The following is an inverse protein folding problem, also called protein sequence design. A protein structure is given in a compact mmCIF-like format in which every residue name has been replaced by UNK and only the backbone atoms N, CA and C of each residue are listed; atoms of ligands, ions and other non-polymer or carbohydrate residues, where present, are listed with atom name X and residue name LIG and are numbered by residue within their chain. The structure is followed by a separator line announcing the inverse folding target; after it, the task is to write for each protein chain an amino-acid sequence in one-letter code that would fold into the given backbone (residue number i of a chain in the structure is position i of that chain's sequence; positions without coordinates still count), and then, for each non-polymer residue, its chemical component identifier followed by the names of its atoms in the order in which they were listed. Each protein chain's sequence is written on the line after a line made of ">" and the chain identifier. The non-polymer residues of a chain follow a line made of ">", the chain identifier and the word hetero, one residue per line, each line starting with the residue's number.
data_IF_469191476688
#
_entry.id   IF_469191476688
#
_cell.length_a   1.000
_cell.length_b   1.000
_cell.length_c   1.000
_cell.angle_alpha   90.00
_cell.angle_beta   90.00
_cell.angle_gamma   90.00
#
_symmetry.space_group_name_H-M   'P 1'
#
loop_
_entity.id
_entity.type
_entity.pdbx_description
1 polymer ?
#
# COMPACT_ATOMS: atom_id res chain seq x y z
N UNK A 1 8.50 20.80 13.02
CA UNK A 1 9.88 20.69 13.69
C UNK A 1 10.03 20.46 14.82
N UNK A 2 10.11 19.36 14.84
CA UNK A 2 11.14 19.16 16.53
C UNK A 2 12.34 18.89 17.33
N UNK A 3 12.82 19.25 18.44
CA UNK A 3 11.95 19.99 19.16
C UNK A 3 11.38 21.82 19.17
N UNK A 4 10.52 21.95 19.96
CA UNK A 4 9.90 23.38 19.30
C UNK A 4 10.94 24.73 19.51
N UNK A 5 10.79 25.45 18.27
CA UNK A 5 12.31 26.72 18.37
C UNK A 5 11.32 27.42 19.62
N UNK A 6 11.68 27.22 20.63
CA UNK A 6 11.23 27.90 21.81
C UNK A 6 11.91 29.74 21.59
N UNK A 7 13.12 30.18 20.71
CA UNK A 7 12.93 31.73 21.17
C UNK A 7 12.22 32.05 19.85
N UNK A 8 12.16 31.38 18.62
CA UNK A 8 11.42 32.40 17.61
C UNK A 8 9.45 32.33 17.98
N UNK A 9 9.67 31.17 18.87
CA UNK A 9 7.66 31.35 19.19
C UNK A 9 7.65 32.58 20.16
N UNK A 10 8.82 32.96 21.19
CA UNK A 10 8.37 34.22 22.17
C UNK A 10 8.60 34.93 21.17
N UNK A 11 9.80 35.64 20.22
CA UNK A 11 10.07 36.65 19.61
C UNK A 11 8.80 36.71 19.00
N UNK A 12 7.46 35.29 18.07
CA UNK A 12 6.70 35.75 17.66
C UNK A 12 5.66 36.17 18.57
N UNK A 13 5.74 35.48 20.01
CA UNK A 13 4.48 36.31 20.78
C UNK A 13 4.43 37.44 21.50
N UNK A 14 5.77 37.92 21.49
CA UNK A 14 6.15 38.94 22.06
C UNK A 14 5.59 40.67 21.21
N UNK A 15 5.38 40.01 20.16
CA UNK A 15 5.08 40.93 18.71
C UNK A 15 3.52 41.03 18.24
N UNK A 16 2.80 39.86 19.22
CA UNK A 16 0.87 39.91 18.75
C UNK A 16 0.56 39.90 20.07
N UNK A 17 -0.50 40.36 20.05
CA UNK A 17 -1.89 40.51 20.94
C UNK A 17 -2.26 38.86 21.57
N UNK A 18 -2.63 37.85 20.63
CA UNK A 18 -3.19 36.89 20.58
C UNK A 18 -2.19 35.99 19.62
N UNK A 19 -1.76 34.39 20.57
CA UNK A 19 -1.52 33.73 19.58
C UNK A 19 -2.18 32.43 19.71
N UNK A 20 -2.45 31.70 18.24
CA UNK A 20 -3.19 31.20 18.62
C UNK A 20 -2.87 29.85 17.79
N UNK A 21 -3.25 28.44 18.38
CA UNK A 21 -2.06 27.38 17.82
C UNK A 21 -3.62 26.33 16.90
N UNK A 22 -3.20 26.65 15.63
CA UNK A 22 -3.68 25.43 14.67
C UNK A 22 -3.16 24.29 14.61
N UNK A 23 -3.70 23.58 15.51
CA UNK A 23 -3.52 21.85 15.32
C UNK A 23 -4.49 20.91 15.23
N UNK A 24 -4.79 19.92 14.44
CA UNK A 24 -5.19 18.76 14.34
C UNK A 24 -5.29 17.82 15.52
N UNK A 25 -6.12 16.90 15.91
CA UNK A 25 -6.37 16.01 17.33
C UNK A 25 -5.76 16.49 18.08
N UNK A 26 -4.71 16.01 19.22
CA UNK A 26 -4.20 16.52 20.66
C UNK A 26 -3.75 17.56 20.93
N UNK A 27 -3.73 18.88 22.12
CA UNK A 27 -3.22 19.86 21.99
C UNK A 27 -1.42 20.22 22.15
N UNK A 28 -0.41 19.16 21.55
CA UNK A 28 0.39 18.91 21.12
C UNK A 28 1.50 20.21 21.05
N UNK A 29 1.12 20.81 20.58
CA UNK A 29 1.78 22.35 20.20
C UNK A 29 1.26 23.22 20.89
N UNK A 30 0.32 23.12 21.48
CA UNK A 30 -0.74 24.54 22.22
C UNK A 30 -0.04 24.41 23.76
N UNK A 31 -0.01 23.36 24.22
CA UNK A 31 0.53 22.79 25.64
C UNK A 31 2.20 22.85 25.74
N UNK A 32 2.90 22.55 25.19
CA UNK A 32 4.69 23.36 24.56
C UNK A 32 4.26 24.93 24.56
N UNK A 33 3.79 25.69 23.99
CA UNK A 33 3.53 26.78 23.96
C UNK A 33 3.17 27.46 25.20
N UNK A 34 2.03 27.10 26.15
CA UNK A 34 1.60 27.31 27.38
C UNK A 34 2.49 27.05 28.52
N UNK A 35 2.88 25.90 28.13
CA UNK A 35 4.26 25.50 28.93
C UNK A 35 5.88 26.75 28.89
N UNK A 36 5.90 27.78 27.95
CA UNK A 36 6.54 28.53 27.75
C UNK A 36 6.65 29.35 28.60
N UNK A 37 4.97 29.55 29.07
CA UNK A 37 4.70 30.87 29.58
C UNK A 37 3.47 31.70 29.15
N UNK A 38 3.39 31.54 27.80
CA UNK A 38 2.52 31.86 26.69
C UNK A 38 1.42 31.56 26.60
N UNK A 39 0.35 32.80 27.15
CA UNK A 39 -0.48 32.25 26.62
C UNK A 39 -1.43 32.29 25.32
N UNK A 40 -1.18 30.86 24.64
CA UNK A 40 -2.03 30.54 23.60
C UNK A 40 -3.60 29.96 23.67
N UNK A 41 -3.86 30.15 22.74
CA UNK A 41 -5.67 29.27 22.57
C UNK A 41 -5.43 28.38 21.62
N UNK A 42 -5.98 27.31 21.52
CA UNK A 42 -6.12 26.11 20.44
C UNK A 42 -7.59 25.49 20.35
N UNK A 43 -7.38 24.32 21.30
CA UNK A 43 -8.64 23.66 21.30
C UNK A 43 -9.80 24.22 21.76
N UNK A 44 -9.54 25.31 22.61
CA UNK A 44 -10.77 25.80 22.83
C UNK A 44 -11.85 26.23 21.98
N UNK A 45 -10.93 26.54 20.45
CA UNK A 45 -11.37 27.03 19.34
C UNK A 45 -11.85 26.13 18.50
N UNK A 46 -11.08 25.12 18.47
CA UNK A 46 -10.96 24.42 16.98
C UNK A 46 -11.24 22.99 17.81
N UNK A 47 -11.60 21.77 17.04
CA UNK A 47 -12.19 20.52 17.29
C UNK A 47 -11.24 19.61 16.90
N UNK A 48 -10.67 18.52 18.17
CA UNK A 48 -10.01 17.33 18.41
C UNK A 48 -10.01 16.51 17.77
N UNK A 49 -11.22 16.69 17.21
CA UNK A 49 -11.94 15.31 15.79
C UNK A 49 -11.85 15.41 14.43
N UNK A 50 -11.55 14.76 14.03
CA UNK A 50 -11.61 15.33 12.20
C UNK A 50 -10.45 16.14 12.13
N UNK A 51 -10.93 16.34 10.10
CA UNK A 51 -9.38 17.28 9.54
C UNK A 51 -10.05 18.08 9.72
N UNK A 52 -8.78 19.24 10.16
CA UNK A 52 -9.16 21.14 9.72
C UNK A 52 -8.85 21.46 8.90
N UNK A 53 -10.26 21.85 7.60
CA UNK A 53 -10.25 22.01 6.80
C UNK A 53 -10.27 24.13 6.66
N UNK A 54 -9.82 24.32 5.44
CA UNK A 54 -9.38 26.33 6.15
C UNK A 54 -11.44 26.65 6.20
N UNK A 55 -12.17 26.13 5.54
CA UNK A 55 -13.49 26.17 5.98
C UNK A 55 -13.69 25.93 7.55
N UNK A 56 -13.33 25.32 8.08
CA UNK A 56 -13.52 24.42 9.51
C UNK A 56 -13.00 25.80 10.73
N UNK A 57 -11.98 26.09 9.81
CA UNK A 57 -11.09 26.57 10.40
C UNK A 57 -11.49 28.15 10.60
N UNK A 58 -11.96 28.64 9.38
CA UNK A 58 -12.47 30.11 9.16
C UNK A 58 -14.15 30.17 10.21
N UNK A 59 -14.86 28.87 10.06
CA UNK A 59 -15.73 29.23 11.01
C UNK A 59 -15.94 28.94 12.73
N UNK A 60 -15.06 28.51 12.74
CA UNK A 60 -14.17 28.11 14.32
C UNK A 60 -13.96 29.48 14.98
N UNK A 61 -12.90 30.19 13.70
CA UNK A 61 -12.68 31.58 14.21
C UNK A 61 -13.75 32.67 14.23
N UNK A 62 -14.81 32.13 13.63
CA UNK A 62 -15.70 33.34 13.25
C UNK A 62 -16.73 33.18 14.78
N UNK A 63 -17.04 32.08 15.06
CA UNK A 63 -17.54 31.56 16.20
C UNK A 63 -16.85 32.23 17.82
N UNK A 64 -15.77 32.12 17.73
CA UNK A 64 -14.82 32.35 18.49
C UNK A 64 -14.41 34.30 18.54
N UNK A 65 -15.14 34.66 17.83
CA UNK A 65 -15.34 36.67 17.62
C UNK A 65 -13.67 36.72 17.21
N UNK A 66 -12.80 36.39 16.32
CA UNK A 66 -11.41 36.53 15.79
C UNK A 66 -11.54 36.97 14.63
N UNK A 67 -12.56 36.18 13.77
CA UNK A 67 -12.75 36.69 12.06
C UNK A 67 -14.07 37.66 12.34
N UNK A 68 -13.48 39.00 11.47
CA UNK A 68 -15.43 39.56 11.21
C UNK A 68 -15.44 38.91 10.15
N UNK A 69 -17.23 38.59 9.70
CA UNK A 69 -17.86 38.91 8.62
C UNK A 69 -17.74 39.13 7.32
N UNK A 70 -16.79 38.30 6.49
CA UNK A 70 -16.93 38.67 4.95
C UNK A 70 -16.69 37.55 3.88
N UNK A 71 -16.24 36.30 4.67
CA UNK A 71 -15.83 35.03 3.34
C UNK A 71 -16.85 35.03 2.89
N UNK A 72 -16.77 34.74 1.08
CA UNK A 72 -17.89 33.98 0.95
C UNK A 72 -17.93 32.34 0.96
N UNK A 73 -19.23 32.22 1.22
CA UNK A 73 -19.44 30.80 1.69
C UNK A 73 -19.04 30.02 0.63
N UNK A 74 -18.15 29.24 1.10
CA UNK A 74 -17.97 28.34 -0.46
C UNK A 74 -19.26 27.25 -0.77
N UNK A 75 -19.50 27.45 -2.22
CA UNK A 75 -20.93 26.15 -2.54
C UNK A 75 -19.76 25.20 -2.43
N UNK A 76 -20.45 23.95 -1.82
CA UNK A 76 -20.35 22.61 -2.07
C UNK A 76 -20.36 22.07 -3.03
N UNK A 77 -19.93 22.04 -4.09
CA UNK A 77 -20.13 21.10 -5.48
C UNK A 77 -19.61 19.49 -5.59
N UNK A 78 -19.02 19.29 -4.37
CA UNK A 78 -18.43 17.51 -4.38
C UNK A 78 -19.96 16.57 -4.38
N UNK A 79 -20.74 17.16 -4.47
CA UNK A 79 -22.30 16.30 -4.40
C UNK A 79 -22.38 15.28 -6.04
N UNK A 80 -21.75 15.99 -6.70
CA UNK A 80 -21.94 15.25 -8.06
C UNK A 80 -20.02 14.68 -8.52
N UNK A 81 -19.47 14.52 -7.64
CA UNK A 81 -18.22 14.60 -8.11
C UNK A 81 -18.21 12.42 -7.94
N UNK A 82 -17.52 12.04 -8.65
CA UNK A 82 -17.34 10.11 -8.89
C UNK A 82 -16.41 9.84 -7.87
N UNK A 83 -16.59 8.84 -6.80
CA UNK A 83 -15.80 8.37 -5.91
C UNK A 83 -14.17 7.85 -6.94
N UNK A 84 -13.51 8.19 -6.35
CA UNK A 84 -12.01 8.15 -6.87
C UNK A 84 -10.76 6.96 -5.81
N UNK A 85 -11.13 5.82 -5.66
CA UNK A 85 -10.61 4.75 -5.04
C UNK A 85 -9.00 4.91 -5.56
N UNK A 86 -8.38 4.87 -4.74
CA UNK A 86 -6.68 4.41 -4.68
C UNK A 86 -6.32 3.24 -5.33
N UNK A 87 -5.54 2.58 -6.28
CA UNK A 87 -5.52 1.44 -7.08
C UNK A 87 -4.03 1.17 -7.27
N UNK A 88 -3.49 -0.14 -7.32
CA UNK A 88 -2.06 -0.47 -7.47
C UNK A 88 -2.04 -0.10 -9.37
N UNK A 89 -0.78 0.93 -9.18
CA UNK A 89 0.12 1.04 -10.67
C UNK A 89 -0.44 -0.18 -11.93
N UNK A 90 -0.48 0.41 -12.79
CA UNK A 90 -0.25 -0.63 -14.11
C UNK A 90 0.77 -1.27 -14.05
N UNK A 91 1.47 -2.72 -14.28
CA UNK A 91 2.57 -3.09 -13.71
C UNK A 91 2.58 -3.22 -12.82
N UNK A 92 2.02 -2.68 -12.04
CA UNK A 92 2.37 -3.67 -10.02
C UNK A 92 2.67 -4.63 -9.99
N UNK A 93 3.86 -4.68 -9.64
CA UNK A 93 4.52 -6.22 -9.08
C UNK A 93 3.81 -7.22 -7.78
N UNK A 94 2.83 -6.24 -7.18
CA UNK A 94 2.58 -6.79 -6.09
C UNK A 94 0.89 -7.60 -6.37
N UNK A 95 0.50 -7.40 -8.07
CA UNK A 95 -0.73 -7.41 -8.73
C UNK A 95 -0.94 -9.04 -8.33
N UNK A 96 -0.53 -10.28 -8.78
CA UNK A 96 -0.23 -11.14 -8.93
C UNK A 96 -0.41 -12.01 -7.79
N UNK A 97 0.63 -11.54 -6.16
CA UNK A 97 0.09 -12.24 -4.60
C UNK A 97 -1.13 -11.67 -5.01
N UNK A 98 -1.92 -10.75 -4.42
CA UNK A 98 -3.36 -10.11 -3.78
C UNK A 98 -4.23 -11.12 -5.13
N UNK A 99 -3.47 -11.37 -6.19
CA UNK A 99 -4.86 -12.15 -6.95
C UNK A 99 -4.67 -13.64 -6.27
N UNK A 100 -3.89 -13.66 -6.12
CA UNK A 100 -3.62 -15.19 -5.85
C UNK A 100 -4.59 -15.23 -4.52
N UNK A 101 -3.76 -14.48 -3.56
CA UNK A 101 -4.66 -14.52 -1.92
C UNK A 101 -6.08 -14.32 -2.40
N UNK A 102 -6.63 -13.41 -3.04
CA UNK A 102 -8.06 -13.48 -3.14
C UNK A 102 -8.70 -14.63 -3.66
N UNK A 103 -8.37 -15.60 -4.49
CA UNK A 103 -8.29 -17.23 -4.91
C UNK A 103 -8.61 -17.65 -3.94
N UNK A 104 -7.50 -18.35 -3.01
CA UNK A 104 -7.03 -18.89 -1.86
C UNK A 104 -7.88 -18.51 -0.61
N UNK A 105 -8.59 -17.51 -0.57
CA UNK A 105 -9.18 -17.13 0.71
C UNK A 105 -9.36 -17.16 2.05
N UNK A 106 -7.37 -16.87 2.34
CA UNK A 106 -7.10 -17.17 3.22
C UNK A 106 -6.72 -15.70 4.23
N UNK A 107 -6.56 -16.16 5.81
CA UNK A 107 -6.92 -15.07 6.29
C UNK A 107 -5.70 -14.10 6.20
N UNK A 108 -5.59 -12.77 5.81
CA UNK A 108 -4.21 -12.41 5.53
C UNK A 108 -3.78 -10.62 6.72
N UNK A 109 -2.74 -10.93 7.36
CA UNK A 109 -2.14 -9.94 8.21
C UNK A 109 -1.81 -8.95 7.16
N UNK A 110 -2.24 -7.78 7.11
CA UNK A 110 -1.38 -6.68 6.38
C UNK A 110 -0.64 -5.30 7.05
N UNK A 111 -0.16 -4.94 6.14
CA UNK A 111 0.65 -3.90 6.78
C UNK A 111 0.92 -2.56 6.16
N UNK A 112 1.94 -1.74 6.16
CA UNK A 112 1.23 -0.17 5.46
C UNK A 112 2.62 -0.04 4.30
N UNK A 113 2.01 -0.07 3.81
CA UNK A 113 2.78 -0.09 1.81
C UNK A 113 2.21 0.25 0.80
N UNK A 114 2.44 0.04 -0.44
CA UNK A 114 1.29 0.19 -1.88
C UNK A 114 0.63 -1.02 -1.78
N UNK A 115 1.02 -2.19 -1.34
CA UNK A 115 0.27 -3.82 -0.69
C UNK A 115 -0.93 -3.41 -0.52
N UNK A 116 -1.14 -2.33 0.78
CA UNK A 116 -2.13 -1.83 1.63
C UNK A 116 -3.75 -1.75 0.84
N UNK A 117 -3.64 -1.71 -0.43
CA UNK A 117 -4.14 -1.83 -1.70
C UNK A 117 -4.69 -2.97 -1.97
N UNK A 118 -4.20 -3.89 -1.50
CA UNK A 118 -4.96 -5.33 -1.76
C UNK A 118 -6.13 -5.99 -0.70
N UNK A 119 -6.42 -4.59 0.15
CA UNK A 119 -7.53 -4.82 0.78
C UNK A 119 -8.95 -4.23 0.12
N UNK A 120 -8.95 -3.36 -1.25
CA UNK A 120 -10.04 -2.31 -1.94
C UNK A 120 -10.09 -3.88 -2.82
N UNK A 121 -11.17 -3.49 -3.32
CA UNK A 121 -11.76 -4.26 -4.69
C UNK A 121 -11.05 -4.18 -6.01
N UNK A 122 -10.73 -4.87 -6.46
CA UNK A 122 -11.51 -6.16 -6.88
C UNK A 122 -10.45 -7.47 -6.13
N UNK A 123 -9.40 -7.31 -5.29
CA UNK A 123 -9.05 -8.15 -4.29
C UNK A 123 -9.61 -8.35 -3.06
N UNK A 124 -9.74 -7.66 -1.94
CA UNK A 124 -10.24 -7.78 -0.97
C UNK A 124 -9.58 -8.84 -0.24
N UNK A 125 -8.52 -9.20 -0.31
CA UNK A 125 -7.42 -9.80 -0.06
C UNK A 125 -6.34 -9.75 1.18
N UNK A 126 -6.77 -8.53 2.47
CA UNK A 126 -5.37 -7.97 3.17
C UNK A 126 -7.33 -7.82 4.48
N UNK A 127 -7.23 -8.46 5.14
CA UNK A 127 -7.96 -8.68 6.77
C UNK A 127 -7.82 -7.50 7.68
N UNK A 128 -6.41 -7.34 8.37
CA UNK A 128 -6.15 -6.46 8.98
C UNK A 128 -4.81 -5.66 8.93
N UNK A 129 -4.35 -4.26 9.22
CA UNK A 129 -3.19 -3.38 8.94
C UNK A 129 -3.32 -2.64 10.66
N UNK A 130 -2.23 -3.08 10.73
CA UNK A 130 -1.59 -1.65 11.80
C UNK A 130 -0.67 -1.15 11.79
N UNK A 131 0.68 -0.85 12.53
CA UNK A 131 1.73 0.13 12.13
C UNK A 131 2.58 -0.35 11.23
N UNK A 132 3.78 0.17 10.46
CA UNK A 132 4.89 -0.17 9.89
C UNK A 132 5.37 -1.57 10.47
N UNK A 133 5.69 -2.91 9.87
CA UNK A 133 5.70 -3.92 10.49
C UNK A 133 5.52 -4.78 11.09
N UNK A 134 3.70 -3.86 11.91
CA UNK A 134 2.99 -5.15 12.71
C UNK A 134 2.28 -6.06 12.09
N UNK A 135 2.55 -6.46 10.57
CA UNK A 135 1.92 -7.67 10.34
C UNK A 135 2.33 -9.11 10.60
N UNK A 136 3.70 -9.04 10.52
CA UNK A 136 4.47 -10.41 11.25
C UNK A 136 3.81 -10.60 12.80
N UNK A 137 3.91 -9.91 13.59
CA UNK A 137 3.29 -9.82 14.87
C UNK A 137 2.02 -10.20 14.84
N UNK A 138 1.24 -9.63 14.33
CA UNK A 138 -0.47 -10.26 13.94
C UNK A 138 -0.09 -11.16 13.58
N UNK A 139 0.24 -11.79 12.75
CA UNK A 139 0.27 -13.07 12.45
C UNK A 139 0.46 -14.05 13.17
N UNK A 140 1.55 -14.12 13.88
CA UNK A 140 2.11 -14.48 15.09
C UNK A 140 1.14 -15.00 16.32
N UNK A 141 0.27 -14.00 16.69
CA UNK A 141 -0.84 -13.60 17.33
C UNK A 141 -2.41 -14.37 16.75
N UNK A 142 -2.32 -14.35 15.58
CA UNK A 142 -3.21 -15.16 15.13
C UNK A 142 -3.09 -17.09 15.06
N UNK A 143 -2.32 -17.30 15.20
CA UNK A 143 -1.81 -18.60 15.11
C UNK A 143 -1.99 -18.68 16.66
N UNK A 144 -1.60 -17.99 17.69
CA UNK A 144 -1.76 -18.41 19.21
C UNK A 144 -3.04 -18.36 19.49
N UNK A 145 -4.12 -17.60 18.73
CA UNK A 145 -5.28 -17.49 19.11
C UNK A 145 -6.23 -18.42 18.83
N UNK A 146 -5.67 -19.45 17.72
CA UNK A 146 -6.11 -20.92 17.39
C UNK A 146 -7.33 -20.18 16.12
N UNK A 147 -6.66 -19.26 15.09
CA UNK A 147 -7.15 -19.16 13.87
C UNK A 147 -6.64 -20.33 13.21
N UNK A 148 -8.06 -20.62 12.54
CA UNK A 148 -7.94 -22.07 11.70
C UNK A 148 -6.51 -21.45 10.69
N UNK A 149 -5.92 -22.36 10.38
CA UNK A 149 -4.89 -22.49 9.01
C UNK A 149 -5.61 -22.87 7.75
N UNK A 150 -4.65 -21.85 6.91
CA UNK A 150 -3.65 -21.89 6.66
C UNK A 150 -3.80 -19.68 6.88
N UNK A 151 -2.95 -19.12 7.69
CA UNK A 151 -2.54 -17.85 7.76
C UNK A 151 -1.98 -17.32 7.23
N UNK A 152 -1.55 -16.01 6.89
CA UNK A 152 -0.36 -15.09 6.28
C UNK A 152 -0.05 -14.19 6.54
N UNK A 153 1.15 -13.17 6.27
CA UNK A 153 0.97 -11.97 6.36
C UNK A 153 1.78 -11.38 5.51
N UNK A 154 1.71 -9.85 4.89
CA UNK A 154 1.90 -9.37 3.58
C UNK A 154 2.99 -8.12 4.05
N UNK A 155 4.31 -7.76 3.89
CA UNK A 155 5.14 -7.02 3.87
C UNK A 155 5.82 -6.60 3.24
N UNK A 156 6.05 -5.71 2.61
CA UNK A 156 7.04 -4.73 1.73
C UNK A 156 8.38 -4.94 2.44
N UNK A 157 9.45 -4.68 1.20
CA UNK A 157 10.38 -5.23 1.55
C UNK A 157 11.31 -3.98 2.52
N UNK A 158 11.25 -2.63 1.82
CA UNK A 158 11.79 -1.61 3.13
C UNK A 158 11.24 -1.19 4.69
N UNK A 159 10.12 -2.15 4.52
CA UNK A 159 9.23 -2.58 5.69
C UNK A 159 9.67 -3.72 6.73
N UNK A 160 9.99 -4.09 5.68
CA UNK A 160 10.67 -5.93 6.58
C UNK A 160 11.80 -4.96 7.10
N UNK A 161 12.65 -4.48 6.77
CA UNK A 161 14.78 -3.93 6.84
C UNK A 161 14.15 -3.04 7.85
N UNK A 162 12.97 -2.69 8.35
CA UNK A 162 13.09 -0.97 9.15
C UNK A 162 12.32 -2.17 10.18
N UNK A 163 11.41 -2.85 10.36
CA UNK A 163 10.90 -3.66 11.32
C UNK A 163 10.18 -5.16 11.61
N UNK A 164 10.35 -5.41 10.15
CA UNK A 164 9.79 -6.76 10.20
C UNK A 164 10.61 -7.81 10.50
N UNK A 165 11.68 -7.81 11.13
CA UNK A 165 13.08 -8.36 10.79
C UNK A 165 13.09 -9.38 12.56
N UNK A 166 12.86 -8.20 13.27
CA UNK A 166 12.45 -8.53 15.02
C UNK A 166 11.65 -9.67 14.84
N UNK A 167 9.56 -9.20 15.05
CA UNK A 167 9.30 -10.06 14.83
C UNK A 167 9.08 -11.40 14.34
N UNK A 168 9.92 -11.51 13.37
CA UNK A 168 10.08 -12.96 12.41
C UNK A 168 11.09 -13.75 13.53
N UNK A 169 12.18 -12.89 13.63
CA UNK A 169 13.19 -13.57 15.42
C UNK A 169 12.17 -13.88 15.77
N UNK A 170 10.94 -13.01 16.57
CA UNK A 170 10.03 -13.54 17.52
C UNK A 170 9.23 -14.93 17.23
N UNK A 171 8.48 -14.97 16.18
CA UNK A 171 8.37 -15.27 15.68
C UNK A 171 8.31 -17.44 15.68
N UNK A 172 9.64 -17.40 14.87
CA UNK A 172 10.86 -18.33 14.82
C UNK A 172 11.13 -19.07 15.98
N UNK A 173 11.53 -18.13 17.45
CA UNK A 173 11.82 -18.52 18.38
C UNK A 173 11.04 -18.92 19.52
N UNK A 174 9.31 -18.71 18.86
CA UNK A 174 8.60 -19.09 19.77
C UNK A 174 7.39 -20.39 19.11
N UNK A 175 8.69 -20.76 18.32
CA UNK A 175 7.82 -21.95 17.47
C UNK A 175 6.70 -21.64 16.97
N UNK A 176 5.92 -20.12 16.13
CA UNK A 176 5.08 -19.96 15.86
C UNK A 176 4.38 -20.82 14.16
N UNK A 177 3.61 -20.65 13.66
CA UNK A 177 3.02 -20.52 12.61
C UNK A 177 2.37 -20.15 11.65
N UNK A 178 3.17 -20.10 10.11
CA UNK A 178 2.09 -18.94 9.11
C UNK A 178 3.47 -18.56 8.14
N UNK A 179 2.89 -17.83 6.94
CA UNK A 179 3.80 -17.72 5.99
C UNK A 179 3.94 -16.26 6.19
N UNK A 180 5.06 -15.53 6.08
CA UNK A 180 5.21 -14.18 5.59
C UNK A 180 5.55 -13.70 4.33
N UNK A 181 4.95 -13.35 3.91
CA UNK A 181 5.26 -12.64 2.16
C UNK A 181 6.04 -11.49 2.21
N UNK A 182 7.08 -11.47 1.89
CA UNK A 182 8.03 -10.28 1.45
C UNK A 182 7.76 -9.77 0.03
N UNK A 183 7.19 -8.62 0.01
CA UNK A 183 7.02 -8.15 -1.56
C UNK A 183 7.47 -7.13 -1.54
N UNK A 184 9.09 -7.66 -2.52
CA UNK A 184 10.26 -7.41 -2.96
C UNK A 184 10.17 -6.40 -4.39
N UNK A 185 9.99 -5.10 -4.11
CA UNK A 185 9.81 -4.41 -5.07
C UNK A 185 10.85 -3.45 -5.10
N UNK A 186 12.11 -3.34 -4.46
CA UNK A 186 13.02 -2.77 -4.59
C UNK A 186 13.18 -1.12 -4.80
N UNK A 187 12.05 -0.96 -3.63
CA UNK A 187 11.82 0.06 -3.29
C UNK A 187 11.35 0.61 -2.19
N UNK A 188 10.92 1.78 -1.33
CA UNK A 188 10.12 1.92 -0.77
C UNK A 188 9.08 3.16 -1.25
N UNK A 189 7.97 2.42 -1.97
CA UNK A 189 7.48 3.24 -3.24
C UNK A 189 6.28 4.53 -2.77
N UNK A 190 5.50 4.21 -1.67
CA UNK A 190 4.71 4.75 -1.34
C UNK A 190 5.11 6.45 -0.63
N UNK A 191 5.96 6.41 -0.07
CA UNK A 191 6.24 7.61 0.59
C UNK A 191 7.22 8.25 -0.28
N UNK A 192 7.68 8.07 -1.93
CA UNK A 192 8.20 8.78 -2.43
C UNK A 192 9.61 7.96 -3.12
N UNK A 193 9.69 6.37 -2.84
CA UNK A 193 10.46 5.87 -3.64
C UNK A 193 12.04 5.75 -3.06
N UNK A 194 11.90 6.03 -1.53
CA UNK A 194 13.37 6.25 -1.44
C UNK A 194 13.78 4.46 -0.68
N UNK A 195 15.01 5.23 -1.14
CA UNK A 195 15.95 3.13 -0.90
C UNK A 195 16.02 2.73 0.61
N UNK A 196 16.44 1.26 0.40
CA UNK A 196 16.40 0.37 1.29
C UNK A 196 17.73 -0.94 1.49
N UNK A 197 18.27 -1.11 2.15
CA UNK A 197 19.17 -2.06 2.35
C UNK A 197 19.22 -3.40 1.17
N UNK A 198 17.76 -3.33 0.55
CA UNK A 198 18.17 -4.37 -0.76
C UNK A 198 18.50 -4.21 -1.70
N UNK A 199 18.58 -2.84 -2.08
CA UNK A 199 19.02 -2.17 -3.48
C UNK A 199 20.47 -1.82 -3.00
N UNK A 200 21.56 -1.90 -4.06
CA UNK A 200 22.56 -1.14 -4.61
C UNK A 200 23.15 -0.01 -4.07
N UNK A 201 21.80 1.04 -4.41
CA UNK A 201 22.45 2.56 -4.03
C UNK A 201 22.13 3.18 -2.72
N UNK A 202 22.87 3.84 -2.41
CA UNK A 202 22.99 4.49 -0.73
C UNK A 202 22.94 5.80 -1.08
N UNK A 203 22.44 6.65 -0.37
CA UNK A 203 22.35 8.62 0.02
C UNK A 203 23.64 8.70 -0.59
N UNK A 204 24.76 9.12 -0.15
CA UNK A 204 25.44 9.73 -0.30
C UNK A 204 26.87 8.84 -0.59
N UNK A 205 27.11 7.81 -0.33
CA UNK A 205 28.51 6.93 -0.29
C UNK A 205 28.10 5.55 -1.83
N UNK A 206 27.69 6.36 -2.62
CA UNK A 206 27.50 5.38 -3.89
C UNK A 206 26.75 4.07 -3.96
N UNK A 207 27.83 2.97 -4.55
CA UNK A 207 27.12 1.69 -4.64
C UNK A 207 27.32 0.76 -3.58
N UNK A 208 26.96 0.06 -2.92
CA UNK A 208 27.42 -1.24 -1.88
C UNK A 208 26.73 -2.14 -2.41
N UNK A 209 26.89 -3.50 -1.57
CA UNK A 209 26.48 -4.79 -1.70
C UNK A 209 24.81 -5.14 -1.35
N UNK A 210 23.65 -4.99 -1.95
CA UNK A 210 22.30 -5.36 -1.48
C UNK A 210 22.39 -6.23 -0.31
N UNK A 211 21.54 -5.76 1.10
CA UNK A 211 21.71 -7.08 1.59
C UNK A 211 20.30 -8.25 1.17
N UNK A 212 21.03 -9.71 1.13
CA UNK A 212 20.12 -10.77 0.77
C UNK A 212 18.83 -10.98 1.82
N UNK A 213 17.68 -10.95 1.50
CA UNK A 213 16.93 -10.83 1.88
C UNK A 213 16.64 -12.37 2.23
N UNK A 214 16.55 -13.11 1.44
CA UNK A 214 16.52 -14.48 1.57
C UNK A 214 17.50 -15.44 2.60
N UNK A 215 18.26 -14.82 2.66
CA UNK A 215 19.86 -14.97 3.35
C UNK A 215 19.62 -14.56 4.64
N UNK A 216 18.95 -13.58 4.87
CA UNK A 216 18.95 -12.78 5.96
C UNK A 216 17.48 -13.61 6.74
N UNK A 217 16.33 -13.99 6.20
CA UNK A 217 15.55 -14.54 6.85
C UNK A 217 15.92 -16.50 7.32
N UNK A 218 16.52 -16.93 6.13
CA UNK A 218 17.35 -18.21 7.14
C UNK A 218 18.36 -17.96 8.45
N UNK A 219 19.23 -16.85 8.33
CA UNK A 219 19.51 -16.19 9.69
C UNK A 219 18.64 -16.33 10.72
N UNK A 220 17.72 -15.49 11.00
CA UNK A 220 16.66 -15.90 11.57
C UNK A 220 16.05 -17.00 12.35
N UNK A 221 16.78 -18.08 11.39
CA UNK A 221 15.95 -19.58 11.78
C UNK A 221 15.05 -20.00 10.80
N UNK A 222 14.35 -19.26 9.80
CA UNK A 222 13.19 -20.06 8.92
C UNK A 222 14.02 -20.90 7.88
N UNK A 223 13.41 -22.08 7.86
CA UNK A 223 13.49 -23.47 7.38
C UNK A 223 13.14 -23.04 5.71
N UNK A 224 12.18 -23.05 5.54
CA UNK A 224 11.41 -22.46 4.28
C UNK A 224 11.39 -21.17 3.80
N UNK A 225 12.12 -20.90 2.99
CA UNK A 225 12.41 -19.52 2.41
C UNK A 225 11.94 -19.83 0.76
N UNK A 226 11.13 -19.53 -0.02
CA UNK A 226 10.66 -19.74 -1.31
C UNK A 226 11.10 -17.85 -1.98
N UNK A 227 11.72 -18.13 -3.12
CA UNK A 227 11.36 -16.76 -4.07
C UNK A 227 10.87 -17.14 -5.23
N UNK A 228 9.72 -15.68 -5.78
CA UNK A 228 8.70 -16.42 -7.22
C UNK A 228 9.20 -15.02 -7.94
N UNK A 229 9.15 -15.17 -8.98
CA UNK A 229 9.01 -13.52 -9.96
C UNK A 229 7.53 -13.37 -9.66
N UNK A 230 7.45 -11.98 -9.03
CA UNK A 230 6.24 -11.74 -8.52
C UNK A 230 5.18 -10.86 -10.21
N UNK A 231 5.50 -11.28 -11.39
CA UNK A 231 5.08 -10.98 -12.80
C UNK A 231 4.89 -12.67 -13.35
N UNK A 232 5.06 -13.47 -12.50
CA UNK A 232 4.90 -14.72 -12.96
C UNK A 232 3.89 -15.68 -11.87
N UNK A 233 2.20 -15.29 -12.52
CA UNK A 233 1.68 -15.70 -11.51
C UNK A 233 1.14 -17.22 -10.62
N UNK A 234 1.73 -17.98 -11.61
CA UNK A 234 1.26 -19.73 -11.68
C UNK A 234 2.22 -19.93 -10.44
N UNK A 235 4.03 -18.96 -10.58
CA UNK A 235 4.72 -19.26 -10.17
C UNK A 235 4.30 -19.20 -8.50
N UNK A 236 4.27 -17.43 -8.45
CA UNK A 236 3.62 -17.07 -6.93
C UNK A 236 2.31 -18.15 -6.44
N UNK A 237 1.55 -18.55 -7.22
CA UNK A 237 0.64 -19.03 -6.69
C UNK A 237 0.77 -20.74 -6.10
N UNK A 238 2.10 -21.20 -6.47
CA UNK A 238 2.90 -22.70 -6.73
C UNK A 238 3.79 -22.76 -5.03
N UNK A 239 4.34 -21.33 -5.10
CA UNK A 239 5.01 -20.82 -3.94
C UNK A 239 4.14 -20.62 -2.20
N UNK A 240 3.05 -20.26 -3.11
CA UNK A 240 2.15 -19.58 -1.79
C UNK A 240 1.98 -21.27 -1.24
N UNK A 241 1.13 -21.85 -2.03
CA UNK A 241 0.66 -23.54 -1.86
C UNK A 241 1.95 -24.15 -0.90
N UNK A 242 2.97 -23.92 -1.37
CA UNK A 242 4.19 -24.75 -0.75
C UNK A 242 4.23 -24.66 0.41
N UNK A 243 4.50 -22.45 0.80
CA UNK A 243 4.18 -22.08 1.79
C UNK A 243 3.37 -22.45 2.66
N UNK A 244 2.37 -22.00 2.83
CA UNK A 244 1.02 -22.40 3.65
C UNK A 244 0.57 -23.86 3.76
N UNK A 245 1.14 -24.67 2.83
CA UNK A 245 1.46 -26.24 3.45
C UNK A 245 2.21 -26.47 4.54
N UNK A 246 3.37 -25.17 5.03
CA UNK A 246 4.29 -25.48 5.82
C UNK A 246 3.85 -25.71 7.22
N UNK A 247 4.47 -26.84 8.21
CA UNK A 247 4.05 -26.90 8.89
C UNK A 247 5.15 -26.58 10.22
N UNK A 248 4.76 -25.02 9.85
CA UNK A 248 6.02 -23.76 10.63
C UNK A 248 5.76 -22.31 10.35
N UNK A 249 7.05 -21.66 10.29
CA UNK A 249 7.06 -20.55 9.95
C UNK A 249 7.76 -20.35 8.64
N UNK A 250 6.61 -19.87 7.08
CA UNK A 250 7.85 -19.97 6.47
C UNK A 250 7.73 -18.64 5.64
N UNK A 251 8.79 -18.17 4.46
CA UNK A 251 8.94 -17.05 4.21
C UNK A 251 8.77 -16.95 2.38
N UNK A 252 7.97 -16.12 2.07
CA UNK A 252 7.68 -16.27 0.42
C UNK A 252 7.87 -14.80 -0.23
N UNK A 253 9.47 -14.33 -0.71
CA UNK A 253 10.14 -13.70 -1.22
C UNK A 253 8.94 -13.59 -2.95
N UNK A 254 8.40 -12.24 -2.82
CA UNK A 254 7.63 -12.07 -4.22
C UNK A 254 8.34 -10.31 -4.87
N UNK A 255 9.39 -11.54 -5.72
CA UNK A 255 10.47 -9.95 -6.15
C UNK A 255 10.41 -9.72 -7.87
N UNK A 256 9.80 -8.30 -7.72
CA UNK A 256 9.36 -7.81 -9.27
C UNK A 256 9.61 -6.64 -8.98
N UNK A 257 10.47 -5.17 -9.97
CA UNK A 257 10.64 -4.28 -9.81
C UNK A 257 9.52 -3.30 -9.66
N UNK A 258 9.10 -2.38 -8.92
CA UNK A 258 8.56 -1.01 -9.03
C UNK A 258 8.61 -0.46 -10.47
N UNK A 259 7.26 -0.48 -10.76
CA UNK A 259 6.59 0.23 -12.61
C UNK A 259 7.86 1.34 -12.56
N UNK A 260 7.93 2.01 -11.31
CA UNK A 260 8.52 3.53 -11.29
C UNK A 260 9.94 3.25 -11.64
N UNK A 261 10.88 2.16 -10.98
CA UNK A 261 11.96 1.72 -11.10
C UNK A 261 12.50 1.39 -11.98
N UNK A 262 11.77 0.43 -12.52
CA UNK A 262 12.80 -0.86 -14.03
C UNK A 262 12.66 0.11 -15.22
N UNK A 263 12.01 1.09 -15.10
CA UNK A 263 12.21 2.40 -16.77
C UNK A 263 12.23 1.11 -17.88
N UNK A 264 11.70 0.31 -17.50
CA UNK A 264 11.94 -0.55 -18.93
C UNK A 264 10.55 -1.00 -19.27
N UNK A 265 9.24 -0.21 -19.97
CA UNK A 265 8.37 -0.53 -19.92
C UNK A 265 8.06 -2.03 -21.42
N UNK A 266 6.98 -2.91 -21.43
CA UNK A 266 7.44 -3.99 -22.55
C UNK A 266 6.10 -3.11 -23.45
N UNK A 267 6.17 -3.82 -24.78
CA UNK A 267 5.12 -3.12 -25.37
C UNK A 267 3.41 -3.71 -24.60
N UNK A 268 2.61 -2.59 -25.28
CA UNK A 268 1.50 -2.59 -24.31
C UNK A 268 0.77 -3.95 -24.50
N UNK A 269 -0.09 -4.63 -23.98
CA UNK A 269 -0.76 -5.80 -24.34
C UNK A 269 -1.87 -5.87 -25.15
N UNK A 270 -1.96 -5.98 -26.16
CA UNK A 270 -3.81 -6.56 -26.83
C UNK A 270 -4.89 -7.38 -26.48
N UNK A 271 -6.20 -7.16 -26.55
CA UNK A 271 -6.76 -7.65 -26.51
C UNK A 271 -7.51 -8.59 -28.00
N UNK A 272 -7.41 -9.57 -28.46
CA UNK A 272 -8.26 -10.15 -29.49
C UNK A 272 -9.97 -10.07 -29.48
N UNK A 273 -10.54 -9.22 -29.55
CA UNK A 273 -11.81 -9.27 -29.67
C UNK A 273 -12.47 -10.01 -29.93
N UNK A 274 -11.71 -11.02 -31.08
CA UNK A 274 -13.22 -12.21 -31.77
C UNK A 274 -12.40 -13.70 -30.78
N UNK A 275 -11.54 -13.52 -29.90
CA UNK A 275 -11.41 -14.47 -29.12
C UNK A 275 -12.15 -13.89 -27.35
N UNK A 276 -11.94 -12.53 -27.46
CA UNK A 276 -12.91 -12.04 -25.93
C UNK A 276 -14.34 -12.60 -25.89
N UNK A 277 -14.16 -13.72 -25.07
CA UNK A 277 -15.23 -14.19 -24.84
C UNK A 277 -16.22 -13.13 -23.16
N UNK A 278 -15.48 -12.48 -23.13
CA UNK A 278 -16.33 -10.93 -21.96
C UNK A 278 -16.31 -12.12 -20.43
N UNK A 279 -15.68 -12.90 -20.36
CA UNK A 279 -15.81 -13.34 -18.67
C UNK A 279 -15.72 -11.83 -17.59
N UNK A 280 -14.73 -11.74 -18.24
CA UNK A 280 -14.03 -10.59 -16.80
C UNK A 280 -13.53 -10.74 -16.17
N UNK A 281 -12.72 -12.04 -16.37
CA UNK A 281 -11.80 -12.45 -15.20
C UNK A 281 -10.14 -11.83 -15.27
N UNK A 282 -9.95 -11.07 -16.13
CA UNK A 282 -8.53 -10.28 -16.03
C UNK A 282 -8.71 -8.80 -15.75
N UNK A 283 -10.40 -8.17 -15.55
CA UNK A 283 -10.66 -7.15 -14.83
C UNK A 283 -10.05 -7.60 -13.19
N UNK A 284 -10.72 -8.97 -12.56
CA UNK A 284 -9.99 -9.12 -11.69
C UNK A 284 -8.78 -8.66 -11.13
N UNK A 285 -8.02 -8.50 -12.00
CA UNK A 285 -6.42 -8.34 -11.97
C UNK A 285 -6.20 -7.15 -11.39
N UNK A 286 -7.16 -5.73 -11.35
CA UNK A 286 -7.54 -4.50 -10.99
C UNK A 286 -6.93 -4.31 -11.63
N UNK A 287 -6.00 -4.28 -12.80
CA UNK A 287 -5.08 -3.51 -13.01
C UNK A 287 -6.03 -2.59 -14.18
N UNK A 288 -5.37 -0.77 -13.81
CA UNK A 288 -6.50 0.41 -14.15
C UNK A 288 -6.11 0.22 -16.37
N UNK A 289 -4.94 -0.59 -16.45
CA UNK A 289 -4.73 -0.66 -17.70
C UNK A 289 -6.28 -1.68 -18.58
N UNK A 290 -6.56 -2.46 -17.78
CA UNK A 290 -7.59 -3.01 -18.06
C UNK A 290 -9.01 -2.70 -18.24
N UNK A 291 -9.71 -2.53 -19.10
CA UNK A 291 -11.38 -1.68 -19.04
C UNK A 291 -11.92 -2.16 -20.04
N UNK A 292 -12.86 -2.12 -19.64
CA UNK A 292 -14.22 -2.49 -20.46
C UNK A 292 -14.15 -2.02 -21.85
N UNK A 293 -14.89 -2.57 -23.55
CA UNK A 293 -14.80 -1.56 -24.26
C UNK A 293 -16.48 -1.16 -24.39
N UNK A 294 -16.83 -0.73 -25.51
CA UNK A 294 -18.17 -0.77 -26.05
C UNK A 294 -18.51 -2.10 -26.99
N UNK A 295 -17.32 -3.02 -27.29
CA UNK A 295 -17.89 -4.18 -28.04
C UNK A 295 -18.95 -4.88 -26.98
N UNK A 296 -19.40 -5.66 -27.34
CA UNK A 296 -20.45 -6.79 -26.34
C UNK A 296 -20.29 -7.95 -27.26
N UNK A 297 -20.22 -8.93 -26.48
CA UNK A 297 -19.77 -10.58 -26.83
C UNK A 297 -21.65 -11.01 -27.02
N UNK A 298 -21.31 -11.34 -28.63
CA UNK A 298 -23.30 -11.92 -29.09
C UNK A 298 -24.08 -12.35 -28.27
N UNK A 299 -23.14 -13.46 -27.59
CA UNK A 299 -24.53 -14.18 -27.19
C UNK A 299 -24.57 -13.83 -25.18
N UNK A 300 -23.81 -13.23 -25.01
CA UNK A 300 -24.12 -12.79 -22.90
C UNK A 300 -24.51 -11.55 -23.46
N UNK A 301 -24.06 -10.65 -24.22
CA UNK A 301 -24.66 -8.94 -24.12
C UNK A 301 -23.76 -8.39 -22.96
N UNK A 302 -22.58 -9.10 -22.72
CA UNK A 302 -21.32 -8.47 -21.68
C UNK A 302 -20.48 -7.75 -22.87
N UNK A 303 -20.00 -6.66 -21.95
CA UNK A 303 -18.83 -5.76 -22.44
C UNK A 303 -17.53 -6.47 -22.97
N UNK A 304 -16.59 -6.80 -23.50
CA UNK A 304 -15.18 -7.26 -23.78
C UNK A 304 -14.57 -6.49 -23.41
N UNK A 305 -12.89 -6.93 -22.89
CA UNK A 305 -12.19 -6.05 -22.24
C UNK A 305 -11.34 -5.82 -23.39
N UNK A 306 -11.40 -4.36 -23.12
CA UNK A 306 -10.16 -3.59 -24.12
C UNK A 306 -8.58 -3.21 -22.84
N UNK A 307 -7.80 -3.15 -23.76
CA UNK A 307 -6.21 -2.42 -22.87
C UNK A 307 -6.11 -1.54 -23.25
N UNK A 308 -5.94 -0.14 -21.93
CA UNK A 308 -5.52 1.03 -22.38
C UNK A 308 -3.61 1.10 -23.01
N UNK A 309 -3.62 1.24 -23.90
CA UNK A 309 -2.04 1.39 -24.53
C UNK A 309 -1.12 2.39 -23.87
N UNK A 310 -2.09 3.61 -23.55
CA UNK A 310 -1.04 4.35 -22.98
C UNK A 310 -0.91 4.01 -21.81
N UNK A 311 -1.13 3.35 -20.87
CA UNK A 311 -1.01 3.37 -19.79
C UNK A 311 -0.69 1.65 -19.71
N UNK A 312 -0.41 0.99 -20.39
CA UNK A 312 0.09 -0.17 -19.94
C UNK A 312 1.45 -0.43 -20.58
N UNK A 313 1.82 -1.31 -19.58
CA UNK A 313 3.37 -1.41 -19.25
C UNK A 313 4.23 -2.86 -19.56
N UNK A 314 2.93 -3.76 -20.57
CA UNK A 314 3.22 -4.82 -21.00
C UNK A 314 3.68 -5.81 -19.91
N UNK A 315 3.03 -5.77 -18.46
CA UNK A 315 3.63 -6.88 -17.74
C UNK A 315 3.22 -8.17 -17.75
N UNK A 316 2.40 -8.70 -18.65
CA UNK A 316 1.49 -9.72 -19.37
C UNK A 316 0.75 -10.69 -17.74
N UNK A 317 0.75 -9.77 -16.65
CA UNK A 317 -0.26 -10.61 -15.62
C UNK A 317 -1.51 -10.77 -16.16
N UNK A 318 -2.26 -9.96 -16.79
CA UNK A 318 -3.83 -10.14 -17.17
C UNK A 318 -3.77 -11.11 -18.49
N UNK A 319 -2.84 -11.22 -18.72
CA UNK A 319 -2.75 -12.61 -20.08
C UNK A 319 -2.65 -13.50 -19.76
N UNK A 320 -1.87 -14.16 -18.47
CA UNK A 320 -2.18 -15.28 -17.54
C UNK A 320 -3.08 -15.69 -16.91
N UNK A 321 -4.05 -14.61 -17.07
CA UNK A 321 -5.32 -14.73 -16.21
C UNK A 321 -6.45 -15.13 -17.35
N UNK A 322 -6.50 -14.84 -18.48
CA UNK A 322 -7.47 -15.34 -19.60
C UNK A 322 -7.48 -16.40 -20.00
N UNK A 323 -8.70 -17.16 -19.73
CA UNK A 323 -8.82 -18.59 -19.89
C UNK A 323 -8.89 -19.04 -21.35
N UNK A 324 -8.80 -18.30 -22.25
CA UNK A 324 -9.22 -18.15 -24.16
C UNK A 324 -8.20 -17.55 -24.48
N UNK A 325 -6.66 -16.92 -23.71
CA UNK A 325 -5.34 -16.25 -24.09
C UNK A 325 -6.14 -15.53 -25.08
N UNK A 326 -7.03 -14.26 -25.00
CA UNK A 326 -7.50 -13.67 -26.18
C UNK A 326 -6.65 -12.20 -25.71
N UNK A 327 -5.35 -11.91 -24.57
CA UNK A 327 -4.60 -10.98 -24.49
C UNK A 327 -3.08 -11.24 -24.88
N UNK A 328 -2.69 -10.64 -25.70
CA UNK A 328 -1.40 -11.21 -26.22
C UNK A 328 -0.23 -9.61 -26.57
N UNK A 329 0.60 -10.44 -26.67
CA UNK A 329 1.68 -9.25 -26.74
C UNK A 329 1.07 -8.69 -28.49
N UNK A 330 1.26 -7.52 -28.86
CA UNK A 330 1.49 -7.01 -30.30
C UNK A 330 2.39 -8.00 -31.83
N UNK A 331 2.84 -8.41 -30.97
CA UNK A 331 3.19 -9.71 -32.56
C UNK A 331 2.88 -10.17 -32.55
N UNK A 332 1.59 -10.91 -31.78
CA UNK A 332 0.60 -12.33 -31.73
C UNK A 332 -1.05 -11.70 -32.15
N UNK A 333 -0.92 -10.26 -32.00
CA UNK A 333 -2.24 -9.92 -32.08
C UNK A 333 -3.21 -9.62 -33.45
#
# INVERSE_FOLDING_TARGET
>A
CYPLPKKLIREFADGVRNVIVVEELDPFIEEQVRAMGIPARGKDIFSICGELLPEDIAESCRKAGILKDTAPAFSDTSESLPSRSPLLCSGCPHRSTFYNLSQMKVPVAGDIGCYNLGTLPPFNAQHTMGSMGASVGVLHGMGLSGLPEPAVCTIGDGTFFHAGVAPLLNMVHNKGKGTVIIMDNRTTAMTGHQDNPGIEATLSLGTVAPVDIAGLCRACGVEKVLTADAFDLAAVRKALEECTAYDGVSVLITRGDCVFVSRSPKPARVVDADKCIACGKCIQSGCPSVVLSDAVHPKTGKRKARIEPVTCVGCGVCSQICPVQAISGPENA
#
